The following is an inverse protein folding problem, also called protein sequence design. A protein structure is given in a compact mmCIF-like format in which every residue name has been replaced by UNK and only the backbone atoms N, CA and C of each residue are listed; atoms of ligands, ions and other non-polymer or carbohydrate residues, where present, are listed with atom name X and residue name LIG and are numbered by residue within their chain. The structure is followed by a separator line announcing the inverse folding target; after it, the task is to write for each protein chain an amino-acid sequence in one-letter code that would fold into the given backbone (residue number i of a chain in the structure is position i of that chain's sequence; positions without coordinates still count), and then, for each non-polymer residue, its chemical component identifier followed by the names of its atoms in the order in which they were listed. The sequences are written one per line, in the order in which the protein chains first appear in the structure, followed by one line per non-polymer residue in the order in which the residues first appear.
data_IF_373576249697
#
_entry.id   IF_373576249697
#
_cell.length_a   1.000
_cell.length_b   1.000
_cell.length_c   1.000
_cell.angle_alpha   90.00
_cell.angle_beta   90.00
_cell.angle_gamma   90.00
#
_symmetry.space_group_name_H-M   'P 1'
#
loop_
_entity.id
_entity.type
_entity.pdbx_description
1 polymer ?
#
# COMPACT_ATOMS: atom_id res chain seq x y z
N UNK A 1 -11.16 -10.60 -3.95
CA UNK A 1 -11.38 -10.82 -2.68
C UNK A 1 -11.97 -9.34 -1.98
N UNK A 2 -13.03 -9.71 -1.31
CA UNK A 2 -14.14 -8.29 -0.75
C UNK A 2 -13.25 -8.01 0.41
N UNK A 3 -13.37 -7.08 0.77
CA UNK A 3 -12.46 -6.91 2.63
C UNK A 3 -14.00 -5.67 3.27
N UNK A 4 -14.10 -5.99 3.88
CA UNK A 4 -15.54 -5.54 4.86
C UNK A 4 -15.24 -5.13 6.78
N UNK A 5 -14.86 -3.97 6.59
CA UNK A 5 -14.60 -3.15 8.23
C UNK A 5 -16.23 -2.87 8.52
N UNK A 6 -16.36 -3.10 9.84
CA UNK A 6 -17.48 -2.87 10.28
C UNK A 6 -17.53 -2.41 11.79
N UNK A 7 -17.79 -1.14 12.39
CA UNK A 7 -17.67 -0.70 13.33
C UNK A 7 -15.98 -0.95 14.61
N UNK A 8 -15.08 -0.90 13.52
CA UNK A 8 -13.80 -1.11 14.27
C UNK A 8 -13.48 0.14 15.18
N UNK A 9 -13.10 -0.50 16.12
CA UNK A 9 -12.46 0.54 17.44
C UNK A 9 -11.62 0.34 17.64
N UNK A 10 -10.18 1.08 18.04
CA UNK A 10 -8.66 0.10 18.43
C UNK A 10 -8.50 1.33 19.68
N UNK A 11 -7.80 0.95 20.83
CA UNK A 11 -7.59 1.73 21.73
C UNK A 11 -6.56 0.62 22.52
N UNK A 12 -5.39 1.67 22.18
CA UNK A 12 -4.10 1.25 22.93
C UNK A 12 -4.01 1.71 24.77
N UNK A 13 -4.04 0.54 26.11
CA UNK A 13 -3.65 1.44 27.19
C UNK A 13 -4.69 2.08 27.53
N UNK A 14 -6.34 1.82 26.74
CA UNK A 14 -6.92 2.20 27.24
C UNK A 14 -7.56 3.85 26.23
N UNK A 15 -6.89 4.29 25.55
CA UNK A 15 -6.59 5.55 24.53
C UNK A 15 -7.46 5.06 23.44
N UNK A 16 -8.43 5.25 23.13
CA UNK A 16 -8.79 5.31 22.04
C UNK A 16 -7.90 5.66 20.58
N UNK A 17 -7.70 5.53 19.54
CA UNK A 17 -6.93 5.73 18.50
C UNK A 17 -8.16 5.43 17.37
N UNK A 18 -8.67 4.82 17.23
CA UNK A 18 -9.96 4.44 16.01
C UNK A 18 -11.51 3.96 16.84
N UNK A 19 -12.28 4.96 16.27
CA UNK A 19 -13.74 4.82 17.14
C UNK A 19 -14.60 4.25 15.68
N UNK A 20 -15.17 3.69 15.61
CA UNK A 20 -16.65 3.13 14.65
C UNK A 20 -16.19 3.20 13.32
N UNK A 21 -14.83 2.63 12.50
CA UNK A 21 -14.48 2.72 11.34
C UNK A 21 -15.39 1.86 10.50
N UNK A 22 -15.70 2.09 9.84
CA UNK A 22 -16.95 1.37 8.74
C UNK A 22 -15.86 1.77 7.22
N UNK A 23 -14.88 0.89 6.46
CA UNK A 23 -14.48 0.45 5.18
C UNK A 23 -15.40 -0.53 4.22
N UNK A 24 -14.61 -0.40 2.96
CA UNK A 24 -15.06 -1.50 2.45
C UNK A 24 -14.01 -1.58 1.18
N UNK A 25 -13.61 -2.56 0.77
CA UNK A 25 -12.64 -2.96 -0.56
C UNK A 25 -13.41 -3.94 -1.07
N UNK A 26 -14.16 -3.56 -2.36
CA UNK A 26 -14.59 -4.40 -3.43
C UNK A 26 -13.79 -5.21 -3.79
N UNK A 27 -13.52 -6.16 -4.42
CA UNK A 27 -13.00 -7.54 -5.45
C UNK A 27 -12.06 -6.50 -6.48
N UNK A 28 -10.82 -6.49 -6.93
CA UNK A 28 -10.09 -5.86 -8.00
C UNK A 28 -10.24 -4.70 -7.66
N UNK A 29 -10.64 -3.89 -6.59
CA UNK A 29 -10.68 -2.00 -6.60
C UNK A 29 -9.75 -1.58 -5.66
N UNK A 30 -9.41 -0.85 -6.05
CA UNK A 30 -7.84 0.30 -5.29
C UNK A 30 -8.91 1.47 -4.73
N UNK A 31 -8.72 1.33 -3.46
CA UNK A 31 -9.15 2.18 -2.23
C UNK A 31 -7.61 2.84 -1.58
N UNK A 32 -8.85 4.14 -1.56
CA UNK A 32 -7.48 5.14 -0.45
C UNK A 32 -7.49 4.92 0.73
N UNK A 33 -6.80 5.42 1.47
CA UNK A 33 -7.44 6.19 3.41
C UNK A 33 -6.38 7.10 3.45
N UNK A 34 -7.14 8.26 3.50
CA UNK A 34 -6.05 9.66 3.87
C UNK A 34 -6.51 10.32 4.83
N UNK A 35 -5.50 11.25 5.60
CA UNK A 35 -5.86 11.47 6.49
C UNK A 35 -4.24 12.53 7.36
N UNK A 36 -4.98 13.37 8.12
CA UNK A 36 -3.70 13.84 8.70
C UNK A 36 -2.31 12.92 9.59
N UNK A 37 -1.27 13.49 9.28
CA UNK A 37 -0.14 12.43 10.38
C UNK A 37 -0.78 12.21 11.99
N UNK A 38 -0.77 10.95 12.04
CA UNK A 38 -1.15 10.72 13.22
C UNK A 38 -3.23 10.38 13.52
N UNK A 39 -3.72 10.46 12.47
CA UNK A 39 -4.72 10.21 12.87
C UNK A 39 -5.49 8.84 12.58
N UNK A 40 -4.37 7.87 13.20
CA UNK A 40 -4.96 6.25 12.74
C UNK A 40 -4.63 5.16 12.04
N UNK A 41 -4.04 5.92 10.46
CA UNK A 41 -4.41 5.14 9.31
C UNK A 41 -3.33 3.54 9.41
N UNK A 42 -2.20 3.98 9.95
CA UNK A 42 -1.53 2.79 9.90
C UNK A 42 -1.95 1.64 11.22
N UNK A 43 -2.90 2.51 12.41
CA UNK A 43 -3.62 2.06 12.73
C UNK A 43 -4.46 0.32 12.88
N UNK A 44 -5.27 1.02 11.66
CA UNK A 44 -6.44 0.44 10.89
C UNK A 44 -5.31 -0.90 9.94
N UNK A 45 -4.34 -0.27 8.93
CA UNK A 45 -3.19 -0.79 8.34
C UNK A 45 -2.93 -2.64 9.40
N UNK A 46 -2.41 -2.10 10.13
CA UNK A 46 -2.03 -3.08 11.69
C UNK A 46 -2.77 -3.91 12.16
N UNK A 47 -4.51 -3.60 12.20
CA UNK A 47 -5.50 -4.09 12.74
C UNK A 47 -5.84 -5.28 11.87
N UNK A 48 -5.58 -4.69 10.16
CA UNK A 48 -5.97 -5.71 8.82
C UNK A 48 -4.82 -6.73 8.92
N UNK A 49 -4.11 -6.39 9.65
CA UNK A 49 -2.72 -7.91 9.58
C UNK A 49 -3.10 -8.50 10.59
N UNK A 50 -3.63 -8.27 11.45
CA UNK A 50 -3.69 -8.56 13.21
C UNK A 50 -2.14 -8.46 13.64
N UNK A 51 -1.52 -7.16 13.60
CA UNK A 51 -0.03 -6.92 14.09
C UNK A 51 -0.39 -5.29 14.97
N UNK A 52 -1.74 -5.67 15.79
CA UNK A 52 -2.06 -4.46 16.74
C UNK A 52 -0.46 -4.91 18.03
N UNK A 53 -0.26 -3.91 18.57
CA UNK A 53 0.63 -3.69 19.66
C UNK A 53 -0.38 -4.47 20.85
N UNK A 54 0.29 -5.17 21.37
CA UNK A 54 -0.11 -6.56 22.87
C UNK A 54 -1.33 -5.50 23.52
N UNK A 55 -0.79 -4.39 24.16
CA UNK A 55 -1.77 -3.41 25.10
C UNK A 55 -3.01 -2.93 24.26
N UNK A 56 -3.41 -3.54 23.02
CA UNK A 56 -4.53 -2.78 22.35
C UNK A 56 -5.78 -3.75 22.31
N UNK A 57 -7.06 -3.19 22.44
CA UNK A 57 -8.37 -3.72 22.99
C UNK A 57 -8.61 -3.33 21.22
N UNK A 58 -9.56 -4.18 20.55
CA UNK A 58 -9.78 -4.34 18.82
C UNK A 58 -11.19 -4.88 19.33
N UNK A 59 -12.18 -3.77 18.36
CA UNK A 59 -13.57 -4.34 18.58
C UNK A 59 -14.10 -4.16 17.49
N UNK A 60 -15.40 -4.65 16.82
CA UNK A 60 -15.86 -4.59 15.69
C UNK A 60 -15.67 -5.77 14.56
N UNK A 61 -15.34 -6.09 13.43
CA UNK A 61 -15.03 -6.84 12.93
C UNK A 61 -14.19 -6.44 11.26
N UNK A 62 -13.10 -6.98 10.78
CA UNK A 62 -12.55 -7.01 9.45
C UNK A 62 -12.49 -8.29 9.10
N UNK A 63 -13.44 -8.65 7.76
CA UNK A 63 -14.03 -10.08 7.11
C UNK A 63 -12.84 -9.56 5.95
N UNK A 64 -12.36 -11.00 5.35
CA UNK A 64 -11.75 -11.21 4.46
C UNK A 64 -12.69 -12.43 3.46
N UNK A 65 -13.38 -11.88 2.45
CA UNK A 65 -14.21 -12.66 1.70
C UNK A 65 -15.85 -13.48 3.19
N UNK A 66 -15.98 -12.53 4.13
CA UNK A 66 -16.77 -13.05 4.50
C UNK A 66 -16.06 -13.43 5.97
N UNK A 67 -14.79 -14.18 6.10
CA UNK A 67 -13.93 -14.59 7.22
C UNK A 67 -13.48 -13.38 8.30
N UNK A 68 -14.40 -13.24 9.12
CA UNK A 68 -13.50 -12.36 10.42
C UNK A 68 -12.17 -13.28 11.16
N UNK A 69 -11.13 -11.95 11.00
CA UNK A 69 -9.78 -12.09 11.37
C UNK A 69 -9.61 -12.01 12.85
N UNK A 70 -10.92 -11.10 13.52
CA UNK A 70 -10.63 -10.51 14.61
C UNK A 70 -11.00 -11.81 15.63
N UNK A 71 -9.90 -12.13 16.77
CA UNK A 71 -9.95 -13.18 17.26
C UNK A 71 -9.61 -14.68 16.84
N UNK A 72 -8.87 -14.18 15.76
CA UNK A 72 -7.94 -15.88 15.00
C UNK A 72 -6.84 -15.72 15.89
N UNK A 73 -6.64 -16.67 15.80
CA UNK A 73 -4.97 -17.23 16.72
C UNK A 73 -3.99 -17.11 15.92
N UNK A 74 -2.83 -16.71 16.26
CA UNK A 74 -1.60 -16.21 15.44
C UNK A 74 -0.76 -17.41 14.19
N UNK A 75 -1.30 -18.66 14.25
CA UNK A 75 -0.61 -19.88 13.23
C UNK A 75 -2.14 -19.43 11.67
N UNK A 76 -3.40 -19.11 12.17
CA UNK A 76 -4.47 -18.49 11.43
C UNK A 76 -3.74 -17.12 10.96
N UNK A 77 -3.31 -16.29 11.60
CA UNK A 77 -3.06 -15.21 11.01
C UNK A 77 -1.85 -15.59 10.50
N UNK A 78 -1.11 -15.89 10.88
CA UNK A 78 0.47 -16.55 9.76
C UNK A 78 -0.10 -17.42 8.45
N UNK A 79 -1.22 -17.65 8.24
CA UNK A 79 -1.28 -18.35 7.27
C UNK A 79 -2.40 -17.39 6.55
N UNK A 80 -2.77 -16.25 6.71
CA UNK A 80 -3.14 -15.18 5.62
C UNK A 80 -2.16 -14.11 5.71
N UNK A 81 -1.26 -13.85 6.34
CA UNK A 81 -0.14 -13.14 5.87
C UNK A 81 1.05 -13.57 4.74
N UNK A 82 1.22 -12.79 3.89
CA UNK A 82 1.92 -13.26 2.72
C UNK A 82 1.33 -13.95 1.95
N UNK A 83 -0.10 -14.69 2.04
CA UNK A 83 -0.23 -15.55 0.85
C UNK A 83 -2.11 -15.01 0.52
N UNK A 84 -2.49 -14.06 1.70
CA UNK A 84 -3.77 -13.85 1.40
C UNK A 84 -3.58 -12.16 1.50
N UNK A 85 -3.47 -11.21 2.10
CA UNK A 85 -2.71 -9.65 2.36
C UNK A 85 -1.32 -9.93 2.67
N UNK A 86 -0.59 -8.91 2.08
CA UNK A 86 0.95 -8.21 2.27
C UNK A 86 0.95 -6.82 2.44
N UNK A 87 1.35 -6.25 3.08
CA UNK A 87 2.03 -5.11 3.18
C UNK A 87 3.35 -4.35 2.41
N UNK A 88 3.17 -3.25 2.09
CA UNK A 88 4.42 -2.44 2.00
C UNK A 88 4.06 -1.14 2.59
N UNK A 89 5.82 -1.42 3.70
CA UNK A 89 5.83 -0.43 4.61
C UNK A 89 6.07 0.97 4.24
N UNK A 90 5.71 1.76 4.96
CA UNK A 90 6.73 3.06 4.69
C UNK A 90 8.34 3.41 4.91
N UNK A 91 8.78 2.85 5.93
CA UNK A 91 10.05 2.60 5.85
C UNK A 91 10.88 1.60 5.21
N UNK A 92 11.08 1.19 3.90
CA UNK A 92 11.42 0.35 3.53
C UNK A 92 13.31 -0.46 4.38
N UNK A 93 13.96 0.65 4.56
CA UNK A 93 14.75 -0.31 5.24
C UNK A 93 14.68 -0.49 6.69
N UNK A 94 13.67 -0.47 7.35
CA UNK A 94 13.35 -0.86 8.33
C UNK A 94 12.65 -2.29 8.35
N UNK A 95 11.74 -2.34 7.14
CA UNK A 95 11.28 -3.61 6.89
C UNK A 95 11.61 -4.70 5.98
N UNK A 96 13.36 -4.63 5.47
CA UNK A 96 14.26 -5.50 4.82
C UNK A 96 14.96 -5.73 6.01
N UNK A 97 15.43 -6.93 6.18
CA UNK A 97 16.28 -8.14 6.90
C UNK A 97 17.80 -7.47 6.95
N UNK A 98 17.91 -7.05 7.59
CA UNK A 98 19.83 -6.67 7.14
C UNK A 98 20.63 -7.62 6.82
N UNK A 99 20.65 -8.54 7.34
CA UNK A 99 21.42 -10.00 7.30
C UNK A 99 20.96 -11.40 6.48
N UNK A 100 19.56 -10.72 5.56
CA UNK A 100 19.84 -11.43 4.15
C UNK A 100 19.85 -10.38 3.07
N UNK A 101 19.93 -11.47 2.10
CA UNK A 101 20.12 -10.42 0.64
C UNK A 101 19.01 -10.70 0.03
N UNK A 102 19.29 -9.47 -0.99
CA UNK A 102 17.70 -9.51 -2.01
C UNK A 102 16.87 -10.59 -2.04
N UNK A 103 17.65 -11.46 -2.63
CA UNK A 103 17.36 -12.57 -3.41
C UNK A 103 16.57 -13.50 -2.08
N UNK A 104 17.14 -13.49 -0.84
CA UNK A 104 16.77 -14.43 0.14
C UNK A 104 15.39 -13.90 0.42
N UNK A 105 15.48 -11.92 0.78
CA UNK A 105 14.33 -11.43 1.18
C UNK A 105 12.72 -11.97 0.49
N UNK A 106 13.53 -11.58 -0.90
CA UNK A 106 11.80 -12.10 -1.75
C UNK A 106 11.76 -13.68 -2.12
N UNK A 107 12.69 -14.54 -1.69
CA UNK A 107 11.93 -16.05 -1.57
C UNK A 107 11.37 -16.32 0.02
N UNK A 108 11.60 -15.38 0.39
CA UNK A 108 11.03 -15.97 1.86
C UNK A 108 9.71 -16.29 2.32
N UNK A 109 8.69 -15.40 1.59
CA UNK A 109 7.09 -15.81 1.69
C UNK A 109 6.87 -16.85 0.66
N UNK A 110 7.23 -17.31 -0.29
CA UNK A 110 7.55 -18.29 -0.77
C UNK A 110 7.78 -19.68 -0.33
N UNK A 111 8.97 -19.22 0.28
CA UNK A 111 9.75 -20.63 1.08
C UNK A 111 8.26 -20.77 2.95
N UNK A 112 8.12 -20.02 2.80
CA UNK A 112 6.56 -20.18 4.08
C UNK A 112 5.86 -20.55 3.94
N UNK A 113 4.85 -20.13 2.39
CA UNK A 113 3.78 -20.37 2.10
C UNK A 113 3.08 -21.32 1.17
N UNK A 114 4.61 -22.09 0.34
CA UNK A 114 4.63 -22.61 -0.73
C UNK A 114 5.05 -23.64 -0.89
N UNK A 115 4.64 -25.09 -1.32
CA UNK A 115 5.61 -26.10 -1.44
C UNK A 115 6.14 -26.00 -2.56
N UNK A 116 7.56 -25.28 -2.78
CA UNK A 116 8.19 -25.40 -4.32
C UNK A 116 9.52 -25.75 -3.73
N UNK A 117 10.20 -25.98 -4.69
CA UNK A 117 11.78 -25.85 -4.46
C UNK A 117 12.43 -24.78 -4.93
N UNK A 118 13.64 -24.83 -4.17
CA UNK A 118 14.94 -23.57 -4.10
C UNK A 118 14.93 -22.94 -5.60
N UNK A 119 15.09 -23.75 -6.74
CA UNK A 119 15.10 -23.12 -8.14
C UNK A 119 13.93 -22.51 -8.59
N UNK A 120 12.52 -22.72 -8.24
CA UNK A 120 11.36 -22.35 -8.13
C UNK A 120 11.01 -21.18 -7.84
N UNK A 121 11.48 -21.02 -6.48
CA UNK A 121 10.94 -19.78 -5.69
C UNK A 121 12.11 -18.98 -6.15
N UNK A 122 13.43 -19.60 -6.56
CA UNK A 122 14.59 -18.16 -7.21
C UNK A 122 14.04 -18.10 -8.34
N UNK A 123 13.74 -18.89 -9.34
CA UNK A 123 13.00 -18.19 -10.54
C UNK A 123 11.30 -17.18 -10.44
N UNK A 124 10.81 -17.10 -9.30
CA UNK A 124 9.74 -16.07 -9.09
C UNK A 124 10.32 -15.03 -9.01
N UNK A 125 11.23 -15.21 -8.01
CA UNK A 125 11.97 -13.93 -7.56
C UNK A 125 12.60 -12.99 -8.07
N UNK A 126 13.25 -13.81 -9.25
CA UNK A 126 14.18 -13.12 -10.25
C UNK A 126 13.37 -12.44 -11.36
N UNK A 127 12.30 -13.14 -11.92
CA UNK A 127 11.15 -12.71 -12.33
C UNK A 127 10.20 -11.09 -11.81
N UNK A 128 9.87 -11.58 -10.46
CA UNK A 128 9.47 -10.60 -10.02
C UNK A 128 10.66 -9.28 -9.43
N UNK A 129 11.82 -9.32 -9.18
CA UNK A 129 12.67 -8.27 -9.47
C UNK A 129 13.08 -7.60 -10.86
N UNK A 130 12.89 -8.21 -11.62
CA UNK A 130 12.67 -7.95 -13.06
C UNK A 130 11.32 -6.65 -13.54
N UNK A 131 10.56 -7.60 -12.69
CA UNK A 131 9.15 -6.51 -12.80
C UNK A 131 9.21 -5.13 -12.21
N UNK A 132 10.28 -4.96 -11.12
CA UNK A 132 10.11 -3.82 -10.01
C UNK A 132 11.10 -3.32 -10.74
N UNK A 133 11.58 -3.46 -11.82
CA UNK A 133 12.99 -2.87 -12.88
C UNK A 133 13.94 -2.71 -11.83
N UNK A 134 14.12 -4.06 -11.11
CA UNK A 134 15.87 -4.52 -10.26
C UNK A 134 16.98 -5.53 -11.31
N UNK A 135 17.57 -4.94 -11.66
CA UNK A 135 18.41 -5.83 -12.58
C UNK A 135 19.61 -6.80 -11.38
N UNK A 136 19.55 -8.22 -12.04
CA UNK A 136 19.93 -9.38 -11.82
C UNK A 136 21.27 -9.01 -10.58
N UNK A 137 22.18 -8.11 -11.12
CA UNK A 137 23.07 -8.19 -10.03
C UNK A 137 22.53 -7.76 -9.15
N UNK A 138 21.56 -7.23 -8.42
CA UNK A 138 21.04 -6.49 -7.03
C UNK A 138 20.58 -7.69 -6.09
N UNK A 139 20.51 -9.34 -6.25
CA UNK A 139 20.04 -10.43 -6.37
C UNK A 139 20.66 -10.95 -4.87
N UNK A 140 22.46 -10.33 -4.89
CA UNK A 140 23.60 -10.70 -3.78
C UNK A 140 23.82 -9.70 -3.01
N UNK A 141 23.51 -8.59 -3.41
CA UNK A 141 23.44 -7.23 -2.26
C UNK A 141 22.31 -7.63 -1.37
N UNK A 142 23.15 -6.50 -0.04
CA UNK A 142 21.95 -6.42 1.17
C UNK A 142 21.58 -5.23 1.00
N UNK A 143 20.64 -4.94 1.80
CA UNK A 143 19.51 -3.82 2.16
C UNK A 143 20.11 -2.53 2.18
N UNK A 144 21.44 -2.39 3.01
CA UNK A 144 22.40 -1.59 3.11
C UNK A 144 23.30 -0.98 2.06
N UNK A 145 23.76 -2.22 1.25
CA UNK A 145 24.21 -1.29 0.03
C UNK A 145 23.44 -1.21 -1.77
N UNK A 146 21.71 -0.32 -0.76
CA UNK A 146 20.72 -0.81 -1.61
C UNK A 146 20.57 1.09 -1.79
N UNK A 147 20.32 1.74 -2.68
CA UNK A 147 19.81 3.12 -2.60
C UNK A 147 18.11 2.97 -1.58
N UNK A 148 17.36 4.10 -1.17
CA UNK A 148 16.22 3.83 -0.78
C UNK A 148 14.95 3.44 -1.86
N UNK A 149 15.17 4.05 -3.16
CA UNK A 149 14.11 3.52 -4.39
C UNK A 149 14.27 2.34 -4.71
N UNK A 150 15.58 1.55 -4.55
CA UNK A 150 15.58 0.36 -4.62
C UNK A 150 15.42 -0.58 -3.60
N UNK A 151 15.78 0.14 -2.19
CA UNK A 151 15.26 -1.07 -1.08
C UNK A 151 13.62 -0.37 -0.85
N UNK A 152 12.96 0.02 -1.71
CA UNK A 152 11.14 0.17 -1.82
C UNK A 152 10.68 -1.08 -2.94
N UNK A 153 11.86 -0.52 -4.05
CA UNK A 153 11.46 -1.64 -5.09
C UNK A 153 11.23 -3.19 -4.54
N UNK A 154 12.45 -3.53 -3.77
CA UNK A 154 12.43 -4.58 -2.89
C UNK A 154 11.51 -4.92 -2.29
N UNK A 155 10.97 -4.14 -1.08
CA UNK A 155 10.31 -4.31 -0.60
C UNK A 155 8.29 -4.59 -1.30
N UNK A 156 8.25 -3.90 -2.28
CA UNK A 156 7.41 -4.23 -3.26
C UNK A 156 7.74 -5.56 -4.04
N UNK A 157 8.42 -5.91 -4.30
CA UNK A 157 9.04 -7.76 -4.86
C UNK A 157 8.36 -8.11 -3.71
N UNK A 158 8.89 -8.22 -2.49
CA UNK A 158 8.65 -8.95 -1.59
C UNK A 158 7.49 -9.24 -1.19
N UNK A 159 6.56 -7.97 -1.15
CA UNK A 159 5.23 -8.37 -0.75
C UNK A 159 4.21 -8.90 -2.15
N UNK A 160 4.66 -8.39 -2.77
CA UNK A 160 4.00 -9.36 -4.29
C UNK A 160 4.42 -10.59 -5.26
N UNK A 161 5.29 -11.10 -4.58
CA UNK A 161 6.13 -12.16 -4.94
C UNK A 161 4.93 -13.50 -5.14
N UNK A 162 4.57 -13.55 -3.71
CA UNK A 162 3.22 -14.54 -3.46
C UNK A 162 1.79 -14.10 -4.32
N UNK A 163 1.92 -13.61 -5.04
CA UNK A 163 0.23 -12.80 -5.31
C UNK A 163 -0.49 -12.79 -4.70
N UNK A 164 -0.56 -11.89 -3.73
CA UNK A 164 -1.64 -12.09 -2.98
C UNK A 164 -2.59 -11.09 -3.05
N UNK A 165 -3.84 -11.69 -2.48
CA UNK A 165 -4.97 -11.11 -3.03
C UNK A 165 -5.74 -9.35 -2.68
N UNK A 166 -4.89 -9.10 -1.57
CA UNK A 166 -4.67 -7.66 -1.07
C UNK A 166 -3.73 -7.07 -0.76
N UNK A 167 -3.16 -6.27 -1.36
CA UNK A 167 -1.83 -5.26 -0.92
C UNK A 167 -2.05 -4.12 -0.39
N UNK A 168 -1.79 -4.49 1.16
CA UNK A 168 -1.91 -2.73 1.96
C UNK A 168 -0.52 -2.07 1.90
N UNK A 169 -0.84 -0.54 0.85
CA UNK A 169 0.41 0.03 0.81
C UNK A 169 0.33 1.08 1.93
N UNK A 170 1.09 1.34 2.99
CA UNK A 170 1.43 2.18 4.32
C UNK A 170 1.89 2.92 3.39
N UNK A 171 1.69 4.48 3.48
CA UNK A 171 2.96 5.49 3.23
C UNK A 171 4.03 5.19 2.35
N UNK A 172 3.70 4.20 1.07
CA UNK A 172 4.99 3.78 0.25
C UNK A 172 5.78 4.62 -0.32
N UNK A 173 5.73 5.61 -0.70
CA UNK A 173 6.35 6.98 -1.03
C UNK A 173 7.05 8.14 0.15
N UNK A 174 6.85 7.81 1.04
CA UNK A 174 6.94 8.94 2.21
C UNK A 174 8.52 9.42 2.21
N UNK A 175 9.17 8.85 1.95
CA UNK A 175 10.70 8.93 1.84
C UNK A 175 11.64 9.25 0.56
N UNK A 176 10.90 9.56 -0.15
CA UNK A 176 11.17 9.51 -1.91
C UNK A 176 10.88 10.85 -2.35
N UNK A 177 12.12 11.37 -3.17
CA UNK A 177 11.79 12.03 -4.00
C UNK A 177 10.57 12.80 -4.83
N UNK A 178 9.93 13.21 -5.48
CA UNK A 178 8.54 13.59 -6.07
C UNK A 178 8.66 12.37 -7.52
N UNK A 179 10.10 12.33 -7.83
CA UNK A 179 10.21 11.75 -9.42
C UNK A 179 9.94 10.30 -9.02
N UNK A 180 10.76 9.95 -7.77
CA UNK A 180 10.62 8.22 -7.63
C UNK A 180 9.52 8.02 -7.38
N UNK A 181 9.04 9.01 -6.42
CA UNK A 181 7.90 8.65 -5.57
C UNK A 181 6.46 8.14 -6.79
N UNK A 182 6.53 8.90 -7.61
CA UNK A 182 5.70 9.02 -9.05
C UNK A 182 5.91 7.16 -9.67
N UNK A 183 7.18 7.41 -9.96
CA UNK A 183 7.30 5.97 -10.38
C UNK A 183 7.39 5.03 -9.62
N UNK A 184 7.43 5.27 -8.55
CA UNK A 184 6.50 4.17 -7.00
C UNK A 184 5.69 3.64 -7.46
N UNK A 185 4.48 4.40 -7.80
CA UNK A 185 2.92 4.48 -7.83
C UNK A 185 2.49 3.95 -8.47
N UNK A 186 3.52 4.56 -9.76
CA UNK A 186 2.50 3.93 -10.94
C UNK A 186 3.26 2.29 -11.31
N UNK A 187 4.24 2.18 -10.49
CA UNK A 187 4.59 0.83 -10.69
C UNK A 187 3.72 -0.48 -9.47
N UNK A 188 3.33 0.07 -8.93
CA UNK A 188 2.80 -0.49 -7.58
C UNK A 188 1.25 -0.32 -8.24
N UNK A 189 0.78 0.31 -8.86
CA UNK A 189 -0.57 0.16 -9.55
C UNK A 189 -0.67 -1.14 -10.52
N UNK A 190 0.51 -0.80 -11.26
CA UNK A 190 0.53 -1.46 -12.75
C UNK A 190 0.57 -2.89 -12.05
N UNK A 191 1.12 -3.45 -10.75
CA UNK A 191 1.23 -4.53 -10.67
C UNK A 191 0.41 -5.47 -9.84
N UNK A 192 -0.16 -4.67 -9.21
CA UNK A 192 -1.55 -4.67 -8.36
C UNK A 192 -2.40 -5.05 -9.70
N UNK A 193 -2.90 -4.47 -10.15
CA UNK A 193 -3.59 -4.53 -11.41
C UNK A 193 -3.43 -5.88 -12.73
N UNK A 194 -2.04 -6.12 -12.75
CA UNK A 194 -1.55 -7.11 -13.29
C UNK A 194 -2.07 -8.93 -12.66
N UNK A 195 -1.42 -8.57 -10.88
CA UNK A 195 -1.93 -9.51 -10.06
C UNK A 195 -3.35 -9.82 -10.01
N UNK A 196 -4.50 -9.20 -10.32
CA UNK A 196 -5.70 -8.89 -10.03
C UNK A 196 -5.86 -8.67 -8.55
N UNK A 197 -5.19 -7.76 -7.79
CA UNK A 197 -5.49 -7.85 -6.36
C UNK A 197 -6.25 -6.35 -6.42
N UNK A 198 -6.73 -6.74 -4.81
CA UNK A 198 -7.17 -5.39 -4.45
C UNK A 198 -5.75 -4.94 -3.64
N UNK A 199 -6.52 -2.90 -3.77
CA UNK A 199 -5.68 -2.52 -2.83
C UNK A 199 -5.59 -1.35 -1.90
N UNK A 200 -5.22 -1.71 -0.38
CA UNK A 200 -5.23 -0.24 0.17
C UNK A 200 -4.29 0.73 0.26
N UNK A 201 -4.42 1.68 -0.32
CA UNK A 201 -3.52 2.50 -0.40
C UNK A 201 -3.39 4.20 0.53
N UNK A 202 -2.61 3.83 1.28
CA UNK A 202 -2.54 4.87 2.82
C UNK A 202 -1.69 5.81 2.53
N UNK A 203 -1.84 7.11 2.50
CA UNK A 203 -0.73 8.50 2.18
C UNK A 203 -1.62 9.45 2.89
N UNK A 204 -0.51 10.44 3.39
CA UNK A 204 -1.91 12.12 3.91
C UNK A 204 -1.43 12.71 2.39
N UNK A 205 -1.32 12.51 1.48
CA UNK A 205 -1.03 13.23 0.24
C UNK A 205 -2.25 12.83 -0.83
N UNK A 206 -3.24 13.61 -0.97
CA UNK A 206 -4.02 13.86 -2.02
C UNK A 206 -3.55 13.74 -3.85
N UNK A 207 -2.44 14.51 -3.64
CA UNK A 207 -1.68 14.19 -5.27
C UNK A 207 -1.38 13.05 -6.03
N UNK A 208 -0.56 12.39 -4.66
CA UNK A 208 -0.50 10.76 -5.15
C UNK A 208 -1.68 9.86 -4.95
N UNK A 209 -2.83 10.02 -4.30
CA UNK A 209 -3.76 9.13 -3.86
C UNK A 209 -4.32 9.15 -5.33
N UNK A 210 -4.77 10.27 -5.77
CA UNK A 210 -5.15 10.71 -7.35
C UNK A 210 -4.64 9.89 -8.24
N UNK A 211 -3.64 9.00 -8.52
CA UNK A 211 -2.92 8.54 -8.78
C UNK A 211 -3.11 6.88 -8.57
N UNK A 212 -3.88 6.50 -7.44
CA UNK A 212 -3.36 5.12 -6.55
C UNK A 212 -4.57 4.60 -6.66
N UNK A 213 -5.87 5.64 -6.45
CA UNK A 213 -7.15 4.80 -6.46
C UNK A 213 -8.49 5.23 -6.97
N UNK A 214 -9.37 4.54 -6.88
CA UNK A 214 -10.96 4.90 -7.59
C UNK A 214 -11.79 5.43 -6.52
N UNK A 215 -11.81 4.87 -5.29
CA UNK A 215 -12.57 5.66 -3.86
C UNK A 215 -11.63 5.79 -2.99
N UNK A 216 -12.28 6.90 -2.08
CA UNK A 216 -11.36 6.79 -0.79
C UNK A 216 -11.86 7.30 0.47
N UNK A 217 -11.36 7.05 1.39
CA UNK A 217 -11.76 7.39 2.81
C UNK A 217 -10.93 8.16 3.47
N UNK A 218 -11.69 9.41 4.29
CA UNK A 218 -10.86 10.45 4.80
C UNK A 218 -11.00 10.07 6.21
N UNK A 219 -9.81 10.07 6.84
CA UNK A 219 -9.63 9.99 8.02
C UNK A 219 -8.85 10.77 8.94
N UNK A 220 -10.04 11.08 10.33
CA UNK A 220 -9.49 12.30 11.13
C UNK A 220 -9.75 12.18 12.48
N UNK A 221 -8.67 12.20 13.53
CA UNK A 221 -9.28 11.49 14.99
C UNK A 221 -9.87 10.40 14.91
N UNK A 222 -9.25 9.28 14.03
CA UNK A 222 -9.69 8.24 14.82
C UNK A 222 -11.13 7.81 13.68
N UNK A 223 -11.60 8.49 13.20
CA UNK A 223 -12.88 8.24 12.57
C UNK A 223 -13.01 8.88 11.20
N UNK A 224 -13.74 8.27 10.16
CA UNK A 224 -14.28 8.59 8.98
C UNK A 224 -14.93 9.18 8.79
N UNK A 225 -14.34 10.57 8.36
CA UNK A 225 -15.71 11.82 8.20
C UNK A 225 -16.28 12.38 6.74
N UNK A 226 -15.36 10.97 5.79
CA UNK A 226 -15.81 11.66 4.73
C UNK A 226 -15.37 10.28 3.71
N UNK A 227 -16.46 10.05 2.66
CA UNK A 227 -15.72 8.87 1.79
C UNK A 227 -16.73 8.90 0.69
N UNK A 228 -15.72 8.33 -0.67
CA UNK A 228 -16.51 8.41 -1.95
C UNK A 228 -15.32 8.36 -3.08
N UNK A 229 -15.57 8.40 -4.28
CA UNK A 229 -14.86 8.95 -5.76
C UNK A 229 -13.79 9.74 -5.35
N UNK A 230 -12.35 9.15 -5.59
CA UNK A 230 -11.84 10.08 -5.21
C UNK A 230 -11.51 11.17 -5.57
N UNK A 231 -11.82 11.38 -7.21
CA UNK A 231 -11.77 12.33 -8.39
C UNK A 231 -12.80 13.32 -7.52
N UNK A 232 -13.97 12.53 -7.16
CA UNK A 232 -15.32 13.22 -6.73
C UNK A 232 -14.56 14.54 -5.54
N UNK A 233 -14.10 13.95 -4.36
CA UNK A 233 -13.59 14.43 -2.89
C UNK A 233 -12.50 15.35 -3.18
N UNK A 234 -11.75 14.82 -4.58
CA UNK A 234 -10.46 16.45 -4.90
C UNK A 234 -11.14 17.23 -5.62
N UNK A 235 -12.20 17.53 -6.17
CA UNK A 235 -13.22 18.53 -7.22
C UNK A 235 -13.85 19.42 -5.74
N UNK A 236 -14.39 18.97 -5.05
CA UNK A 236 -15.77 18.83 -4.30
C UNK A 236 -15.32 18.39 -2.99
N UNK A 237 -14.77 18.44 -1.92
CA UNK A 237 -14.88 18.23 -0.73
C UNK A 237 -15.68 18.71 0.11
N UNK A 238 -16.78 17.91 1.42
CA UNK A 238 -17.51 18.52 1.88
C UNK A 238 -17.15 18.88 3.03
N UNK A 239 -16.38 18.16 3.77
CA UNK A 239 -15.71 18.15 5.35
C UNK A 239 -14.51 19.06 5.04
N UNK A 240 -14.13 20.15 6.47
CA UNK A 240 -13.60 20.49 6.81
C UNK A 240 -12.21 20.04 6.16
N UNK A 241 -11.72 19.05 6.97
CA UNK A 241 -11.07 17.97 6.91
C UNK A 241 -10.40 17.97 5.54
N UNK A 242 -11.53 17.13 4.77
CA UNK A 242 -10.97 17.13 3.35
C UNK A 242 -11.07 18.28 2.74
N UNK A 243 -11.58 19.64 2.68
CA UNK A 243 -10.73 20.80 2.37
C UNK A 243 -9.72 21.06 2.74
N UNK A 244 -8.82 20.75 3.79
CA UNK A 244 -7.75 21.16 4.36
C UNK A 244 -6.47 20.22 3.63
N UNK A 245 -7.12 18.76 3.33
CA UNK A 245 -6.30 17.55 3.01
C UNK A 245 -5.94 18.28 1.31
N UNK A 246 -7.04 18.40 0.54
CA UNK A 246 -7.10 18.96 -0.92
C UNK A 246 -6.45 20.63 -0.78
N UNK A 247 -6.77 21.43 -0.31
CA UNK A 247 -6.54 22.68 0.09
C UNK A 247 -4.67 22.29 -0.10
N UNK A 248 -3.93 21.76 0.62
CA UNK A 248 -2.59 21.24 0.58
C UNK A 248 -1.90 20.61 -0.22
N UNK A 249 -2.73 20.34 -1.29
CA UNK A 249 -2.57 19.34 -2.23
C UNK A 249 -2.24 20.03 -3.20
N UNK A 250 -3.24 20.92 -3.50
CA UNK A 250 -3.22 21.82 -4.42
C UNK A 250 -2.30 22.92 -4.65
N UNK A 251 -1.53 23.44 -2.97
CA UNK A 251 -0.61 24.25 -2.89
C UNK A 251 0.86 23.91 -3.40
N UNK A 252 0.66 23.02 -3.12
CA UNK A 252 2.31 21.87 -3.63
C UNK A 252 1.89 21.90 -5.12
N UNK A 253 0.98 21.29 -5.58
CA UNK A 253 0.98 21.49 -7.15
C UNK A 253 0.96 22.73 -7.99
N UNK A 254 0.96 23.72 -7.28
CA UNK A 254 0.90 25.24 -7.87
C UNK A 254 2.22 25.64 -8.03
N UNK A 255 3.04 25.29 -6.80
CA UNK A 255 4.54 25.58 -7.54
C UNK A 255 5.67 24.07 -8.13
N UNK A 256 4.76 23.53 -9.60
CA UNK A 256 5.86 23.15 -9.93
C UNK A 256 6.53 23.96 -10.54
N UNK A 257 8.23 23.19 -10.23
CA UNK A 257 9.33 23.55 -11.20
C UNK A 257 9.04 23.36 -12.52
N UNK A 258 9.09 24.12 -13.70
CA UNK A 258 8.41 25.13 -14.66
C UNK A 258 8.57 23.72 -16.09
N UNK A 259 8.44 22.79 -15.85
CA UNK A 259 9.68 21.41 -16.58
C UNK A 259 7.75 20.40 -16.96
N UNK A 260 6.82 20.78 -15.99
CA UNK A 260 5.78 19.79 -16.17
C UNK A 260 4.78 19.62 -17.21
N UNK A 261 4.40 20.88 -18.47
CA UNK A 261 4.00 21.06 -19.05
C UNK A 261 4.26 20.29 -20.15
N UNK A 262 5.05 19.94 -20.50
CA UNK A 262 5.89 19.29 -21.36
C UNK A 262 5.53 17.55 -21.64
N UNK A 263 6.09 16.83 -20.62
CA UNK A 263 6.01 15.65 -20.28
C UNK A 263 4.22 14.89 -20.58
N UNK A 264 3.41 15.53 -19.99
CA UNK A 264 2.07 14.94 -19.91
C UNK A 264 1.49 15.10 -21.46
N UNK A 265 2.02 15.80 -22.62
CA UNK A 265 1.40 15.84 -23.94
C UNK A 265 1.90 14.78 -24.73
N UNK A 266 3.73 14.70 -24.89
CA UNK A 266 4.36 13.87 -25.41
C UNK A 266 3.60 12.27 -25.52
N UNK A 267 3.13 11.56 -23.89
CA UNK A 267 2.97 10.21 -23.81
C UNK A 267 1.37 9.74 -24.29
N UNK A 268 0.80 10.95 -24.63
CA UNK A 268 -0.99 10.80 -25.32
C UNK A 268 -0.86 10.78 -26.76
N UNK A 269 0.62 11.23 -27.36
CA UNK A 269 0.00 11.22 -28.44
C UNK A 269 0.79 9.77 -29.09
N UNK A 270 1.63 8.78 -28.55
CA UNK A 270 2.00 7.89 -28.92
C UNK A 270 1.55 6.64 -28.20
N UNK A 271 0.66 6.89 -27.83
CA UNK A 271 -0.72 5.71 -27.67
C UNK A 271 -1.63 5.52 -28.80
N UNK A 272 -1.89 6.78 -29.85
CA UNK A 272 -2.76 6.37 -30.70
C UNK A 272 -2.12 6.62 -31.96
N UNK A 273 -0.69 6.77 -32.29
CA UNK A 273 -0.16 6.22 -33.17
C UNK A 273 -0.12 4.72 -33.47
N UNK A 274 -0.04 3.78 -32.31
CA UNK A 274 0.01 2.52 -32.27
C UNK A 274 -0.72 1.79 -32.46
N UNK A 275 -1.77 2.52 -32.05
CA UNK A 275 -3.37 1.76 -32.80
C UNK A 275 -3.46 1.76 -33.82
N UNK A 276 -3.30 2.92 -34.86
CA UNK A 276 -3.24 2.81 -36.10
C UNK A 276 -2.26 2.05 -36.99
#
# INVERSE_FOLDING_TARGET
MSVDIQGLSIAIGGVPIISGVDLQIADHSRVGLIGASGSGKSMIARAMMGLLPMASTCVGSIRYDGEDIIGMNESELADLRGRYVSMVFQNPASALNPVLTVMQQVTLPLALHFDLSMAQRKARAAAMLAKVGLDSSISSRFPHELSGGQQQRVGIATALVSAPKLIIADEPTTSLDSITQRQIVRLLVSLVDEAGASMLFITHDFSVLAHATDDCYVLDAGHIVESGSTRVLLKRPCTPQAQQLVHAARELTLHPDSDEKTVWRHERHERHEKER
#
